data_IF_197894649101
#
_entry.id   IF_197894649101
#
_cell.length_a   1.000
_cell.length_b   1.000
_cell.length_c   1.000
_cell.angle_alpha   90.00
_cell.angle_beta   90.00
_cell.angle_gamma   90.00
#
_symmetry.space_group_name_H-M   'P 1'
#
loop_
_entity.id
_entity.type
_entity.pdbx_description
1 polymer ?
#
# COMPACT_ATOMS: atom_id res chain seq x y z
N UNK A 1 102.37 36.29 35.99
CA UNK A 1 101.39 36.71 36.69
C UNK A 1 100.04 37.13 35.82
N UNK A 2 100.87 37.60 34.15
CA UNK A 2 99.77 38.24 33.42
C UNK A 2 98.60 37.46 32.49
N UNK A 3 99.55 36.07 32.58
CA UNK A 3 98.44 35.02 31.94
C UNK A 3 97.36 34.54 32.47
N UNK A 4 97.18 34.25 33.53
CA UNK A 4 95.74 34.49 34.68
C UNK A 4 94.78 35.29 34.77
N UNK A 5 94.74 36.54 34.05
CA UNK A 5 93.96 37.37 33.51
C UNK A 5 93.72 37.45 32.03
N UNK A 6 93.95 36.41 31.26
CA UNK A 6 93.74 36.52 30.05
C UNK A 6 92.38 35.23 30.36
N UNK A 7 92.59 34.54 30.89
CA UNK A 7 92.06 32.58 31.65
C UNK A 7 91.00 33.33 32.09
N UNK A 8 90.60 34.52 32.95
CA UNK A 8 89.61 35.02 33.78
C UNK A 8 88.32 36.23 32.78
N UNK A 9 89.00 36.65 31.71
CA UNK A 9 88.33 37.28 30.57
C UNK A 9 88.02 36.60 29.58
N UNK A 10 88.53 35.18 29.31
CA UNK A 10 88.07 34.25 28.16
C UNK A 10 86.57 33.40 29.10
N UNK A 11 87.07 33.30 30.00
CA UNK A 11 85.55 32.50 31.10
C UNK A 11 84.03 33.18 31.47
N UNK A 12 84.71 34.48 30.87
CA UNK A 12 83.64 35.66 31.21
C UNK A 12 82.74 35.47 29.79
N UNK A 13 83.64 35.61 28.52
CA UNK A 13 82.98 35.80 27.87
C UNK A 13 82.19 34.38 27.38
N UNK A 14 82.44 32.99 27.68
CA UNK A 14 82.14 31.77 27.36
C UNK A 14 80.86 31.53 28.45
N UNK A 15 80.86 32.43 29.71
CA UNK A 15 79.73 32.21 30.33
C UNK A 15 78.61 33.05 29.59
N UNK A 16 78.81 34.23 29.21
CA UNK A 16 77.98 35.02 28.36
C UNK A 16 77.38 34.79 27.46
N UNK A 17 78.11 33.52 26.09
CA UNK A 17 77.34 32.82 25.16
C UNK A 17 76.79 31.89 25.91
N UNK A 18 76.93 31.34 26.46
CA UNK A 18 76.39 29.72 26.92
C UNK A 18 74.97 30.30 27.65
N UNK A 19 74.82 31.55 28.48
CA UNK A 19 73.64 31.75 28.94
C UNK A 19 72.91 32.41 27.78
N UNK A 20 73.31 33.49 26.66
CA UNK A 20 72.46 33.40 25.66
C UNK A 20 71.76 32.44 24.83
N UNK A 21 72.37 31.06 24.98
CA UNK A 21 71.94 29.83 24.54
C UNK A 21 71.25 29.10 25.02
N UNK A 22 71.36 29.39 26.37
CA UNK A 22 70.49 28.98 27.20
C UNK A 22 68.92 29.95 27.36
N UNK A 23 69.08 31.23 26.75
CA UNK A 23 67.88 32.20 26.93
C UNK A 23 67.06 31.81 25.63
N UNK A 24 67.71 31.74 24.50
CA UNK A 24 67.25 31.16 23.24
C UNK A 24 66.54 29.77 23.00
N UNK A 25 67.35 29.02 23.86
CA UNK A 25 66.69 28.15 24.17
C UNK A 25 65.41 27.45 24.97
N UNK A 26 65.38 28.75 25.79
CA UNK A 26 64.10 28.57 27.06
C UNK A 26 63.27 29.37 26.54
N UNK A 27 63.07 30.15 25.03
CA UNK A 27 62.31 31.38 24.14
C UNK A 27 61.84 30.23 23.05
N UNK A 28 62.84 29.26 23.26
CA UNK A 28 61.92 28.14 21.55
C UNK A 28 60.96 27.05 22.23
N UNK A 29 61.50 26.78 23.34
CA UNK A 29 60.27 26.17 24.27
C UNK A 29 59.08 26.33 24.59
N UNK A 30 59.33 27.67 25.12
CA UNK A 30 58.45 28.43 25.19
C UNK A 30 57.19 28.60 24.36
N UNK A 31 57.39 29.34 22.99
CA UNK A 31 56.98 29.59 21.61
C UNK A 31 56.24 27.76 21.29
N UNK A 32 57.60 26.89 21.34
CA UNK A 32 56.42 25.52 20.81
C UNK A 32 55.95 24.97 21.87
N UNK A 33 55.86 25.36 23.22
CA UNK A 33 54.73 25.04 23.89
C UNK A 33 53.93 25.69 23.96
N UNK A 34 53.28 27.25 23.92
CA UNK A 34 52.43 28.46 23.47
C UNK A 34 51.93 27.40 22.13
N UNK A 35 52.57 27.04 21.03
CA UNK A 35 52.26 26.69 19.69
C UNK A 35 51.63 25.35 20.00
N UNK A 36 51.75 24.44 20.54
CA UNK A 36 51.28 23.30 20.84
C UNK A 36 50.21 23.12 21.85
N UNK A 37 49.60 24.22 22.80
CA UNK A 37 48.77 24.21 23.43
C UNK A 37 47.56 25.23 22.39
N UNK A 38 48.33 26.22 21.64
CA UNK A 38 46.94 26.53 20.64
C UNK A 38 46.81 25.71 19.86
N UNK A 39 47.33 24.63 19.00
CA UNK A 39 47.06 23.76 18.35
C UNK A 39 46.36 22.49 18.78
N UNK A 40 46.53 22.24 20.32
CA UNK A 40 45.54 21.36 21.11
C UNK A 40 44.03 22.10 21.92
N UNK A 41 44.23 23.11 21.55
CA UNK A 41 43.01 24.10 21.69
C UNK A 41 41.99 24.14 20.57
N UNK A 42 42.59 24.11 19.78
CA UNK A 42 42.08 24.48 18.02
C UNK A 42 41.16 22.45 17.83
N UNK A 43 42.45 21.63 18.20
CA UNK A 43 41.57 20.18 17.70
C UNK A 43 40.30 20.14 18.66
N UNK A 44 40.77 20.69 19.77
CA UNK A 44 39.17 20.31 21.11
C UNK A 44 38.36 21.17 20.43
N UNK A 45 38.36 22.51 20.27
CA UNK A 45 37.24 23.46 19.79
C UNK A 45 36.73 22.66 18.46
N UNK A 46 37.24 22.03 17.56
CA UNK A 46 36.98 22.02 16.36
C UNK A 46 36.13 20.21 17.04
N UNK A 47 36.80 19.86 17.57
CA UNK A 47 36.10 18.35 18.06
C UNK A 47 34.62 18.21 19.09
N UNK A 48 35.05 19.36 19.47
CA UNK A 48 33.23 20.06 20.36
C UNK A 48 32.15 20.20 19.12
N UNK A 49 32.91 21.35 18.03
CA UNK A 49 31.87 21.96 17.33
C UNK A 49 31.62 20.49 16.76
N UNK A 50 32.01 19.62 16.22
CA UNK A 50 31.49 18.09 15.82
C UNK A 50 30.78 17.85 16.33
N UNK A 51 31.31 17.31 17.54
CA UNK A 51 30.11 16.42 18.83
C UNK A 51 28.42 17.54 18.71
N UNK A 52 28.95 18.93 18.62
CA UNK A 52 27.61 19.48 19.07
C UNK A 52 26.73 19.39 17.46
N UNK A 53 27.47 19.21 16.45
CA UNK A 53 26.67 19.53 14.88
C UNK A 53 25.97 17.65 15.08
N UNK A 54 26.51 16.81 15.60
CA UNK A 54 26.12 15.70 15.42
C UNK A 54 24.80 15.44 16.31
N UNK A 55 24.65 15.74 17.58
CA UNK A 55 24.08 15.57 18.92
C UNK A 55 22.58 16.44 18.19
N UNK A 56 22.96 17.44 17.27
CA UNK A 56 22.02 18.21 16.80
C UNK A 56 20.84 17.39 15.98
N UNK A 57 21.79 17.39 14.84
CA UNK A 57 21.46 15.96 13.78
C UNK A 57 20.87 14.88 14.25
N UNK A 58 21.36 14.32 15.58
CA UNK A 58 20.54 13.20 15.99
C UNK A 58 18.83 13.73 16.92
N UNK A 59 19.38 14.78 17.25
CA UNK A 59 18.51 15.01 18.47
C UNK A 59 16.76 15.59 16.93
N UNK A 60 17.27 16.03 15.77
CA UNK A 60 16.26 16.25 14.70
C UNK A 60 16.05 15.09 14.48
N UNK A 61 16.51 13.74 14.31
CA UNK A 61 16.10 12.90 13.19
C UNK A 61 15.08 12.42 14.52
N UNK A 62 15.48 12.31 16.15
CA UNK A 62 14.50 11.59 16.91
C UNK A 62 13.23 12.38 16.90
N UNK A 63 13.34 14.03 17.15
CA UNK A 63 12.00 14.20 16.81
C UNK A 63 11.27 14.41 15.59
N UNK A 64 12.16 13.71 14.59
CA UNK A 64 10.99 13.53 13.07
C UNK A 64 10.35 12.09 13.61
N UNK A 65 11.32 11.84 14.03
CA UNK A 65 10.49 9.78 14.26
C UNK A 65 9.43 9.87 15.11
N UNK A 66 9.89 10.23 16.40
CA UNK A 66 8.69 10.72 17.32
C UNK A 66 7.42 11.30 16.59
N UNK A 67 7.52 12.13 15.92
CA UNK A 67 6.30 12.86 14.58
C UNK A 67 5.71 12.03 13.81
N UNK A 68 6.43 11.09 13.49
CA UNK A 68 6.26 10.03 12.51
C UNK A 68 5.55 8.90 13.24
N UNK A 69 5.94 8.98 14.44
CA UNK A 69 4.73 7.53 15.26
C UNK A 69 3.57 8.42 15.94
N UNK A 70 3.75 9.22 16.25
CA UNK A 70 2.59 10.05 16.62
C UNK A 70 1.27 9.97 15.85
N UNK A 71 1.74 10.40 14.85
CA UNK A 71 0.57 10.60 13.01
C UNK A 71 0.20 9.37 12.91
N UNK A 72 1.16 8.48 13.17
CA UNK A 72 0.90 6.91 12.61
C UNK A 72 -0.35 6.42 13.58
N UNK A 73 0.04 6.50 14.86
CA UNK A 73 -0.82 6.54 15.96
C UNK A 73 -1.99 7.24 16.45
N UNK A 74 -1.66 8.82 15.97
CA UNK A 74 -3.04 9.22 15.58
C UNK A 74 -4.25 8.58 14.11
N UNK A 75 -3.71 8.18 13.54
CA UNK A 75 -4.51 7.82 12.38
C UNK A 75 -4.73 6.23 12.33
N UNK A 76 -4.40 5.24 13.37
CA UNK A 76 -4.59 4.51 13.68
C UNK A 76 -6.49 4.52 14.47
N UNK A 77 -6.18 5.55 15.23
CA UNK A 77 -7.14 5.69 16.09
C UNK A 77 -8.31 6.30 15.98
N UNK A 78 -7.66 7.32 14.77
CA UNK A 78 -8.79 7.96 13.88
C UNK A 78 -10.11 6.58 12.88
N UNK A 79 -8.99 5.88 12.29
CA UNK A 79 -9.25 4.78 11.55
C UNK A 79 -10.24 3.48 12.84
N UNK A 80 -9.89 3.80 13.69
CA UNK A 80 -10.64 2.61 14.48
C UNK A 80 -11.97 3.45 15.12
N UNK A 81 -11.78 4.42 15.24
CA UNK A 81 -13.29 5.04 15.78
C UNK A 81 -14.24 5.78 14.44
N UNK A 82 -13.58 5.22 13.22
CA UNK A 82 -14.65 5.85 11.61
C UNK A 82 -14.74 3.92 11.93
N UNK A 83 -14.64 2.84 12.26
CA UNK A 83 -14.72 1.65 11.94
C UNK A 83 -15.86 1.24 13.27
N UNK A 84 -15.39 1.93 14.48
CA UNK A 84 -16.56 1.91 15.70
C UNK A 84 -17.85 2.31 15.17
N UNK A 85 -18.03 3.66 14.28
CA UNK A 85 -18.99 4.34 14.26
C UNK A 85 -19.85 3.74 13.20
N UNK A 86 -18.77 2.88 12.00
CA UNK A 86 -19.68 2.46 11.15
C UNK A 86 -20.49 0.86 11.85
N UNK A 87 -19.60 0.79 12.60
CA UNK A 87 -20.59 -0.92 13.16
C UNK A 87 -21.86 -0.69 14.00
N UNK A 88 -21.43 0.50 14.76
CA UNK A 88 -22.53 1.35 15.77
C UNK A 88 -24.25 1.63 14.65
N UNK A 89 -23.58 2.51 13.62
CA UNK A 89 -24.65 2.15 12.62
C UNK A 89 -25.27 0.97 11.84
N UNK A 90 -24.59 0.45 12.01
CA UNK A 90 -25.45 -0.96 11.09
C UNK A 90 -26.05 -2.08 12.39
N UNK A 91 -25.33 -1.39 13.28
CA UNK A 91 -26.32 -2.10 14.81
C UNK A 91 -27.39 -1.49 14.95
N UNK A 92 -27.73 -0.35 15.06
CA UNK A 92 -28.48 0.54 14.56
C UNK A 92 -29.84 0.44 13.64
N UNK A 93 -29.59 0.23 12.40
CA UNK A 93 -30.18 -0.19 11.58
C UNK A 93 -31.18 -1.53 11.68
N UNK A 94 -30.03 -2.61 12.22
CA UNK A 94 -30.07 -4.04 12.83
C UNK A 94 -31.53 -3.97 13.72
N UNK A 95 -31.50 -2.89 14.63
CA UNK A 95 -32.46 -2.82 15.81
C UNK A 95 -33.32 -2.26 14.98
N UNK A 96 -33.24 -1.36 14.68
CA UNK A 96 -34.34 -0.50 13.72
C UNK A 96 -35.14 -1.89 12.96
N UNK A 97 -34.85 -2.43 11.99
CA UNK A 97 -35.82 -3.63 11.26
C UNK A 97 -36.38 -4.99 11.93
N UNK A 98 -35.26 -4.75 13.18
CA UNK A 98 -36.21 -6.05 14.34
C UNK A 98 -37.36 -5.48 14.75
N UNK A 99 -37.04 -4.02 15.19
CA UNK A 99 -38.56 -3.52 15.74
C UNK A 99 -39.68 -3.85 14.35
N UNK A 100 -39.42 -2.94 13.43
CA UNK A 100 -40.19 -2.86 12.41
C UNK A 100 -41.03 -4.35 12.30
N UNK A 101 -39.96 -5.31 12.17
CA UNK A 101 -40.87 -6.65 12.08
C UNK A 101 -41.35 -7.11 12.74
N UNK A 102 -40.99 -6.82 14.39
CA UNK A 102 -42.00 -6.63 15.78
C UNK A 102 -43.60 -6.30 15.83
N UNK A 103 -43.38 -5.24 15.14
CA UNK A 103 -44.57 -4.31 15.24
C UNK A 103 -45.66 -4.24 13.61
N UNK A 104 -44.80 -4.88 12.63
CA UNK A 104 -45.60 -6.14 11.30
C UNK A 104 -45.82 -6.95 11.91
N UNK A 105 -45.41 -8.15 12.80
CA UNK A 105 -45.79 -9.35 13.39
C UNK A 105 -47.62 -9.23 14.06
N UNK A 106 -46.96 -8.43 14.98
CA UNK A 106 -48.00 -7.75 15.46
C UNK A 106 -49.40 -7.57 15.14
N UNK A 107 -49.19 -6.48 14.14
CA UNK A 107 -50.41 -6.03 13.25
C UNK A 107 -50.54 -7.39 12.66
N UNK A 108 -50.06 -8.23 11.92
CA UNK A 108 -50.67 -9.50 11.34
C UNK A 108 -51.48 -9.91 12.32
N UNK A 109 -50.85 -10.44 13.66
CA UNK A 109 -51.73 -11.16 14.95
C UNK A 109 -53.05 -10.36 14.52
N UNK A 110 -52.92 -9.02 15.08
CA UNK A 110 -54.57 -8.39 15.40
C UNK A 110 -55.30 -8.23 13.73
N UNK A 111 -55.00 -8.60 12.70
CA UNK A 111 -55.90 -8.70 11.34
C UNK A 111 -56.07 -9.89 11.56
N UNK A 112 -55.58 -11.41 11.84
CA UNK A 112 -55.85 -12.37 12.03
C UNK A 112 -57.10 -12.45 12.91
N UNK A 113 -57.10 -11.69 14.00
CA UNK A 113 -58.21 -11.65 15.33
C UNK A 113 -59.43 -11.43 14.42
N UNK A 114 -59.08 -10.33 13.85
CA UNK A 114 -60.17 -9.60 13.11
C UNK A 114 -61.42 -10.56 11.90
N UNK A 115 -60.08 -11.42 11.47
CA UNK A 115 -60.64 -11.78 10.32
C UNK A 115 -61.54 -13.36 11.04
N UNK A 116 -60.86 -13.66 12.17
CA UNK A 116 -62.04 -14.72 13.05
C UNK A 116 -62.75 -14.27 13.71
N UNK A 117 -62.90 -12.96 13.76
CA UNK A 117 -64.43 -12.67 14.30
C UNK A 117 -65.33 -12.48 13.22
N UNK A 118 -64.72 -12.09 11.90
CA UNK A 118 -65.70 -12.21 10.37
C UNK A 118 -66.19 -13.48 10.24
N UNK A 119 -65.44 -14.22 10.47
CA UNK A 119 -65.27 -15.73 10.00
C UNK A 119 -66.61 -16.22 11.24
N UNK A 120 -66.15 -16.00 12.35
CA UNK A 120 -67.02 -16.32 13.26
C UNK A 120 -68.83 -15.89 13.36
N UNK A 121 -68.76 -14.68 12.84
CA UNK A 121 -70.18 -13.89 12.67
C UNK A 121 -70.88 -14.73 11.01
N UNK A 122 -69.81 -15.11 10.23
CA UNK A 122 -70.07 -15.91 8.80
C UNK A 122 -70.80 -17.10 9.26
N UNK A 123 -69.99 -17.88 10.02
CA UNK A 123 -69.95 -19.27 10.65
C UNK A 123 -71.09 -19.84 11.23
N UNK A 124 -71.77 -18.89 12.09
CA UNK A 124 -73.44 -18.47 12.47
C UNK A 124 -74.58 -18.81 11.43
N UNK A 125 -73.96 -18.62 9.63
CA UNK A 125 -75.00 -19.52 8.47
C UNK A 125 -74.10 -20.07 8.28
N UNK A 126 -75.00 -21.11 8.26
CA UNK A 126 -74.61 -22.45 8.47
C UNK A 126 -73.67 -23.08 7.13
N UNK A 127 -73.25 -24.12 7.37
CA UNK A 127 -71.99 -24.75 6.04
C UNK A 127 -72.37 -24.90 5.08
N UNK A 128 -71.83 -24.06 3.92
CA UNK A 128 -72.00 -24.09 2.79
C UNK A 128 -71.48 -24.86 1.49
N UNK A 129 -71.80 -25.63 0.68
CA UNK A 129 -70.95 -26.42 -0.12
C UNK A 129 -69.47 -26.31 -0.68
N UNK A 130 -69.33 -24.68 -0.27
CA UNK A 130 -67.34 -24.28 -0.30
C UNK A 130 -66.57 -25.10 -0.08
N UNK A 131 -66.69 -26.12 1.02
CA UNK A 131 -65.54 -26.65 1.05
C UNK A 131 -65.01 -28.02 0.37
N UNK A 132 -65.40 -28.54 -0.45
CA UNK A 132 -65.11 -29.66 -1.69
C UNK A 132 -64.55 -28.46 -3.22
N UNK A 133 -65.00 -27.04 -3.09
CA UNK A 133 -64.18 -26.32 -4.19
C UNK A 133 -62.80 -25.62 -3.64
N UNK A 134 -62.93 -25.61 -2.12
CA UNK A 134 -61.00 -25.17 -1.50
C UNK A 134 -60.29 -26.38 -1.94
N UNK A 135 -60.64 -27.36 -1.92
CA UNK A 135 -59.64 -28.59 -1.61
C UNK A 135 -58.96 -28.40 -3.69
N UNK A 136 -59.95 -28.57 -4.40
CA UNK A 136 -59.90 -28.84 -5.56
C UNK A 136 -58.63 -27.61 -6.09
N UNK A 137 -58.65 -26.23 -5.13
CA UNK A 137 -58.46 -24.93 -5.65
C UNK A 137 -56.76 -25.10 -5.12
N UNK A 138 -56.97 -25.85 -3.75
CA UNK A 138 -54.85 -25.86 -3.62
C UNK A 138 -54.63 -26.76 -3.85
N UNK A 139 -54.91 -28.05 -4.76
CA UNK A 139 -54.31 -29.08 -5.40
C UNK A 139 -53.88 -28.11 -6.65
N UNK A 140 -54.74 -27.40 -7.31
CA UNK A 140 -53.86 -26.48 -8.67
C UNK A 140 -53.30 -25.86 -8.30
N UNK A 141 -53.52 -24.86 -6.89
CA UNK A 141 -52.62 -24.31 -6.59
C UNK A 141 -51.04 -24.19 -6.42
N UNK A 142 -51.33 -25.76 -5.87
CA UNK A 142 -49.57 -26.50 -5.72
C UNK A 142 -49.34 -26.73 -7.07
N UNK A 143 -49.84 -27.31 -7.76
CA UNK A 143 -49.39 -27.40 -9.39
C UNK A 143 -48.63 -25.78 -9.83
N UNK A 144 -49.63 -24.80 -9.80
CA UNK A 144 -48.93 -23.75 -10.09
C UNK A 144 -47.58 -23.09 -9.62
N UNK A 145 -47.66 -23.79 -8.14
CA UNK A 145 -46.49 -22.99 -7.47
C UNK A 145 -45.46 -24.10 -7.94
N UNK A 146 -45.48 -25.47 -8.27
CA UNK A 146 -44.29 -26.22 -9.03
C UNK A 146 -43.90 -25.73 -9.91
N UNK A 147 -44.22 -25.37 -10.86
CA UNK A 147 -44.33 -24.83 -12.11
C UNK A 147 -43.31 -23.13 -12.14
N UNK A 148 -44.07 -22.68 -11.11
CA UNK A 148 -43.61 -21.11 -10.99
C UNK A 148 -42.14 -21.41 -9.96
N UNK A 149 -41.64 -22.21 -9.12
CA UNK A 149 -40.51 -22.14 -8.60
C UNK A 149 -39.39 -23.09 -9.44
N UNK A 150 -40.18 -23.76 -10.05
CA UNK A 150 -38.72 -24.65 -11.47
C UNK A 150 -38.72 -23.84 -12.77
N UNK A 151 -39.41 -22.89 -13.17
CA UNK A 151 -39.12 -22.32 -14.45
C UNK A 151 -38.96 -20.84 -14.12
N UNK A 152 -39.81 -19.73 -13.25
CA UNK A 152 -39.70 -18.38 -12.91
C UNK A 152 -38.58 -18.06 -11.77
N UNK A 153 -38.48 -18.82 -10.83
CA UNK A 153 -37.64 -18.44 -9.85
C UNK A 153 -36.06 -18.63 -10.16
N UNK A 154 -35.51 -19.59 -11.43
CA UNK A 154 -33.91 -19.45 -11.69
C UNK A 154 -33.94 -18.23 -12.56
N UNK A 155 -34.93 -17.87 -12.89
CA UNK A 155 -35.00 -16.80 -14.34
C UNK A 155 -34.83 -15.63 -13.80
N UNK A 156 -35.35 -15.02 -12.44
CA UNK A 156 -35.14 -14.20 -11.92
C UNK A 156 -33.61 -13.90 -11.34
N UNK A 157 -33.59 -14.70 -10.39
CA UNK A 157 -32.03 -15.01 -10.05
C UNK A 157 -30.86 -14.77 -11.19
N UNK A 158 -31.63 -15.51 -12.27
CA UNK A 158 -30.02 -15.24 -13.14
C UNK A 158 -30.68 -13.48 -14.10
N UNK A 159 -31.27 -12.84 -13.85
CA UNK A 159 -31.55 -11.44 -14.11
C UNK A 159 -31.22 -10.47 -12.69
N UNK A 160 -31.01 -11.01 -11.11
CA UNK A 160 -30.56 -10.25 -10.65
C UNK A 160 -29.25 -10.27 -10.62
N UNK A 161 -28.66 -11.86 -10.81
CA UNK A 161 -26.81 -11.59 -11.11
C UNK A 161 -26.47 -10.77 -12.30
N UNK A 162 -27.43 -11.18 -13.30
CA UNK A 162 -26.96 -10.19 -14.44
C UNK A 162 -27.19 -8.18 -14.15
N UNK A 163 -28.12 -8.53 -13.10
CA UNK A 163 -27.85 -6.87 -12.78
C UNK A 163 -26.88 -6.29 -11.89
N UNK A 164 -26.24 -7.21 -11.10
CA UNK A 164 -25.17 -6.69 -9.91
C UNK A 164 -23.79 -7.07 -10.86
N UNK A 165 -23.63 -8.07 -11.82
CA UNK A 165 -22.77 -7.77 -12.72
C UNK A 165 -22.83 -6.73 -13.93
N UNK A 166 -23.85 -6.01 -13.70
CA UNK A 166 -24.33 -4.83 -15.07
C UNK A 166 -23.73 -3.59 -13.87
N UNK A 167 -24.03 -3.37 -12.80
CA UNK A 167 -23.73 -2.38 -11.76
C UNK A 167 -22.10 -2.48 -11.44
N UNK A 168 -21.78 -3.59 -11.21
CA UNK A 168 -20.35 -4.35 -11.31
C UNK A 168 -19.41 -3.19 -11.84
N UNK A 169 -20.11 -3.73 -13.09
CA UNK A 169 -19.18 -3.25 -14.50
C UNK A 169 -19.60 -2.04 -14.83
N UNK A 170 -20.11 -1.24 -14.39
CA UNK A 170 -20.53 0.01 -14.63
C UNK A 170 -19.33 1.31 -13.47
N UNK A 171 -18.99 0.40 -12.65
CA UNK A 171 -17.61 1.06 -11.59
C UNK A 171 -16.30 0.67 -12.81
N UNK A 172 -15.28 1.97 -13.25
CA UNK A 172 -14.86 1.82 -13.72
C UNK A 172 -12.94 1.28 -12.63
N UNK A 173 -13.36 1.01 -11.47
CA UNK A 173 -12.42 0.11 -10.54
C UNK A 173 -12.26 -1.36 -10.80
N UNK A 174 -10.47 -1.54 -11.51
CA UNK A 174 -10.59 -2.78 -11.49
C UNK A 174 -11.00 -3.85 -10.41
N UNK A 175 -11.06 -3.27 -9.09
CA UNK A 175 -10.70 -4.13 -8.21
C UNK A 175 -12.60 -5.18 -7.82
N UNK A 176 -13.39 -4.86 -8.96
CA UNK A 176 -14.53 -4.78 -8.71
C UNK A 176 -14.97 -5.71 -9.83
N UNK A 177 -13.83 -6.29 -11.19
CA UNK A 177 -14.26 -6.60 -11.86
C UNK A 177 -14.02 -8.66 -11.29
N UNK A 178 -13.77 -8.91 -10.75
CA UNK A 178 -13.39 -10.34 -10.04
C UNK A 178 -14.90 -10.72 -9.33
N UNK A 179 -15.72 -9.51 -8.95
CA UNK A 179 -17.06 -10.44 -8.37
C UNK A 179 -17.88 -9.95 -9.67
N UNK A 180 -17.97 -9.24 -10.90
CA UNK A 180 -18.57 -9.25 -11.74
C UNK A 180 -18.76 -10.75 -12.71
N UNK A 181 -17.24 -11.16 -12.68
CA UNK A 181 -16.99 -12.60 -13.51
C UNK A 181 -17.78 -13.37 -12.14
N UNK A 182 -17.72 -13.61 -11.12
CA UNK A 182 -18.54 -14.59 -10.43
C UNK A 182 -19.81 -14.41 -10.58
N UNK A 183 -20.66 -12.94 -11.01
CA UNK A 183 -21.85 -12.79 -10.43
C UNK A 183 -22.46 -13.73 -12.44
N UNK A 184 -21.72 -12.79 -13.00
CA UNK A 184 -21.80 -13.40 -15.12
C UNK A 184 -21.62 -15.05 -14.67
N UNK A 185 -21.09 -15.66 -13.48
CA UNK A 185 -20.74 -17.21 -13.78
C UNK A 185 -21.93 -17.97 -13.03
N UNK A 186 -22.77 -17.34 -12.28
CA UNK A 186 -23.86 -17.29 -11.79
C UNK A 186 -24.98 -17.66 -12.55
N UNK A 187 -24.77 -16.01 -13.47
CA UNK A 187 -26.00 -15.81 -14.64
C UNK A 187 -26.24 -17.20 -15.53
N UNK A 188 -24.79 -17.82 -15.89
CA UNK A 188 -24.71 -18.40 -16.63
C UNK A 188 -24.77 -19.81 -16.62
N UNK A 189 -24.64 -20.20 -15.32
CA UNK A 189 -25.01 -21.28 -14.32
C UNK A 189 -26.61 -21.83 -14.64
N UNK A 190 -27.35 -20.54 -14.26
CA UNK A 190 -28.70 -20.87 -14.16
C UNK A 190 -29.82 -20.36 -15.62
N UNK A 191 -29.12 -19.35 -16.71
CA UNK A 191 -29.77 -19.05 -18.12
C UNK A 191 -28.42 -19.07 -18.63
N UNK A 192 -28.27 -20.09 -19.86
CA UNK A 192 -27.04 -20.09 -20.62
C UNK A 192 -27.73 -19.21 -21.54
N UNK A 193 -28.32 -18.71 -22.08
CA UNK A 193 -29.60 -18.83 -23.12
C UNK A 193 -29.53 -17.08 -23.31
N UNK A 194 -29.13 -16.32 -22.35
CA UNK A 194 -29.35 -14.97 -21.70
C UNK A 194 -28.28 -13.84 -22.72
N UNK A 195 -28.86 -13.35 -23.57
CA UNK A 195 -28.23 -12.39 -24.67
C UNK A 195 -27.23 -11.59 -23.63
N UNK A 196 -28.04 -10.80 -22.49
CA UNK A 196 -27.36 -9.76 -22.20
C UNK A 196 -25.76 -10.09 -21.03
N UNK A 197 -25.75 -11.82 -20.52
CA UNK A 197 -24.21 -11.97 -20.39
C UNK A 197 -23.26 -12.15 -21.54
N UNK A 198 -23.78 -12.17 -22.39
CA UNK A 198 -22.83 -12.26 -23.97
C UNK A 198 -21.89 -10.55 -23.69
N UNK A 199 -23.06 -9.83 -23.86
CA UNK A 199 -22.66 -8.32 -23.87
C UNK A 199 -21.87 -7.76 -22.93
N UNK A 200 -22.49 -8.27 -21.69
CA UNK A 200 -21.30 -7.99 -20.50
C UNK A 200 -19.96 -8.65 -20.50
N UNK A 201 -20.26 -9.34 -20.80
CA UNK A 201 -18.89 -10.31 -20.95
C UNK A 201 -17.82 -9.58 -22.44
N UNK A 202 -18.71 -9.36 -23.56
CA UNK A 202 -17.90 -8.44 -24.47
C UNK A 202 -17.29 -7.19 -23.38
N UNK A 203 -17.91 -6.76 -22.89
CA UNK A 203 -17.79 -4.91 -22.30
C UNK A 203 -16.47 -5.16 -21.08
N UNK A 204 -16.99 -6.42 -20.78
CA UNK A 204 -15.48 -6.62 -18.95
C UNK A 204 -14.28 -6.81 -20.39
N UNK A 205 -14.41 -8.43 -21.18
CA UNK A 205 -13.10 -8.11 -22.06
C UNK A 205 -12.27 -6.81 -22.68
N UNK A 206 -13.52 -5.97 -23.32
CA UNK A 206 -12.92 -4.62 -23.81
C UNK A 206 -12.57 -4.08 -22.65
N UNK A 207 -12.59 -3.71 -21.02
CA UNK A 207 -12.22 -2.89 -20.32
C UNK A 207 -11.13 -3.35 -20.18
N UNK A 208 -10.91 -4.70 -20.20
CA UNK A 208 -9.46 -5.45 -19.42
C UNK A 208 -8.15 -5.03 -20.70
N UNK A 209 -8.59 -5.29 -21.90
CA UNK A 209 -7.96 -4.88 -23.13
C UNK A 209 -8.05 -3.39 -23.01
N UNK A 210 -8.30 -2.49 -22.84
CA UNK A 210 -8.50 -1.44 -22.80
C UNK A 210 -6.77 -0.74 -21.76
N UNK A 211 -7.45 -1.61 -20.12
CA UNK A 211 -6.02 -1.48 -18.97
C UNK A 211 -5.11 -1.97 -19.18
N UNK A 212 -4.89 -2.89 -19.93
CA UNK A 212 -3.81 -3.62 -20.34
C UNK A 212 -2.99 -3.18 -21.36
N UNK A 213 -3.60 -2.55 -22.53
CA UNK A 213 -3.13 -1.48 -23.26
C UNK A 213 -2.78 -0.34 -23.01
N UNK A 214 -3.22 0.47 -21.86
CA UNK A 214 -2.74 1.75 -20.99
C UNK A 214 -1.36 1.12 -20.27
N UNK A 215 -1.39 0.30 -19.82
CA UNK A 215 -0.57 -0.31 -18.84
C UNK A 215 0.84 -0.29 -19.45
N UNK A 216 0.53 -1.11 -20.67
CA UNK A 216 1.81 -1.50 -21.53
C UNK A 216 2.04 0.00 -22.26
N UNK A 217 1.35 1.05 -22.01
CA UNK A 217 1.85 2.21 -22.74
C UNK A 217 2.66 3.13 -21.87
N UNK A 218 2.19 2.98 -20.78
CA UNK A 218 2.85 3.71 -19.68
C UNK A 218 4.07 2.63 -19.37
N UNK A 219 4.01 1.34 -19.46
CA UNK A 219 5.26 0.66 -19.36
C UNK A 219 6.05 1.19 -21.04
N UNK A 220 6.17 1.31 -22.04
CA UNK A 220 6.46 1.93 -22.88
C UNK A 220 7.40 2.93 -22.78
N UNK A 221 6.01 3.85 -21.95
CA UNK A 221 6.51 5.60 -22.27
C UNK A 221 7.60 5.33 -20.85
N UNK A 222 7.72 4.60 -19.67
CA UNK A 222 8.71 4.74 -18.58
C UNK A 222 10.28 3.79 -19.24
N UNK A 223 10.13 2.66 -20.07
CA UNK A 223 11.32 2.58 -20.90
C UNK A 223 11.76 4.00 -21.80
N UNK A 224 11.13 4.10 -22.73
CA UNK A 224 11.71 5.21 -23.10
C UNK A 224 12.45 6.22 -22.58
N UNK A 225 11.54 6.86 -21.45
CA UNK A 225 12.52 7.38 -20.37
C UNK A 225 13.54 6.95 -19.63
N UNK A 226 13.35 6.13 -19.71
CA UNK A 226 14.83 5.21 -19.22
C UNK A 226 15.89 5.38 -20.17
N UNK A 227 15.68 4.77 -21.21
CA UNK A 227 16.41 4.66 -22.38
C UNK A 227 16.77 6.15 -22.66
N UNK A 228 16.43 7.54 -22.28
CA UNK A 228 16.94 8.49 -22.43
C UNK A 228 17.63 8.74 -21.21
N UNK A 229 17.29 8.46 -20.04
CA UNK A 229 18.52 8.82 -19.43
C UNK A 229 19.27 8.13 -19.65
N UNK A 230 19.72 7.16 -19.65
CA UNK A 230 20.88 6.37 -20.11
C UNK A 230 22.00 7.07 -20.98
N UNK A 231 21.14 7.37 -21.94
CA UNK A 231 21.93 8.01 -22.94
C UNK A 231 22.55 9.69 -22.50
N UNK A 232 21.77 10.07 -21.59
CA UNK A 232 22.18 11.69 -21.10
C UNK A 232 23.19 11.24 -20.24
N UNK A 233 23.61 10.05 -19.36
CA UNK A 233 24.67 9.58 -18.68
C UNK A 233 25.83 9.25 -19.17
N UNK A 234 25.81 8.68 -20.26
CA UNK A 234 26.58 8.20 -21.17
C UNK A 234 27.41 9.37 -22.16
N UNK A 235 26.47 10.57 -22.45
CA UNK A 235 26.58 12.14 -22.86
C UNK A 235 27.57 12.64 -22.17
N UNK A 236 26.78 12.92 -20.29
CA UNK A 236 27.70 13.08 -19.71
C UNK A 236 29.42 12.62 -19.26
N UNK A 237 29.15 11.31 -19.37
CA UNK A 237 30.60 10.26 -19.09
C UNK A 237 31.48 11.19 -20.07
N UNK A 238 31.01 10.80 -21.49
CA UNK A 238 32.00 11.31 -22.80
C UNK A 238 32.35 12.66 -21.76
N UNK A 239 31.79 13.65 -21.80
CA UNK A 239 31.93 15.12 -21.21
C UNK A 239 33.05 15.47 -20.34
N UNK A 240 33.04 13.51 -19.65
CA UNK A 240 33.55 14.39 -18.22
C UNK A 240 35.31 13.66 -18.59
N UNK A 241 35.63 13.01 -19.61
CA UNK A 241 36.41 12.06 -20.18
C UNK A 241 37.52 12.69 -21.23
N UNK A 242 36.58 13.94 -21.94
CA UNK A 242 36.69 15.14 -22.79
C UNK A 242 37.47 16.29 -21.93
N UNK A 243 37.23 16.32 -21.05
CA UNK A 243 37.67 17.71 -20.00
C UNK A 243 38.65 17.90 -19.97
N UNK A 244 39.57 18.75 -20.41
CA UNK A 244 41.16 19.17 -20.34
C UNK A 244 41.92 20.06 -19.18
N UNK A 245 40.86 20.63 -18.59
CA UNK A 245 41.02 21.79 -17.59
C UNK A 245 40.20 20.94 -16.68
N UNK A 246 41.06 21.24 -14.90
CA UNK A 246 40.21 20.89 -13.95
C UNK A 246 38.91 21.65 -13.62
N UNK A 247 38.45 22.34 -13.91
CA UNK A 247 37.05 23.39 -13.49
C UNK A 247 36.43 22.73 -14.67
N UNK A 248 36.57 22.17 -16.06
CA UNK A 248 35.20 21.53 -16.98
C UNK A 248 35.38 20.22 -16.35
N UNK A 249 36.13 19.51 -15.51
CA UNK A 249 35.78 18.47 -14.99
C UNK A 249 35.23 17.96 -13.89
N UNK A 250 35.12 19.05 -13.10
CA UNK A 250 34.21 19.22 -12.06
C UNK A 250 32.93 19.51 -12.23
N UNK A 251 32.97 20.70 -13.03
CA UNK A 251 31.55 20.79 -13.86
C UNK A 251 30.83 19.71 -14.37
N UNK A 252 31.66 18.82 -15.02
CA UNK A 252 31.22 18.07 -16.09
C UNK A 252 31.17 16.57 -14.75
N UNK A 253 31.63 16.65 -13.75
CA UNK A 253 31.24 15.63 -12.54
C UNK A 253 29.80 15.74 -11.66
N UNK A 254 29.80 17.27 -11.65
CA UNK A 254 28.30 18.11 -11.31
C UNK A 254 27.01 17.31 -12.04
N UNK A 255 27.12 17.41 -13.17
CA UNK A 255 26.38 17.06 -14.22
C UNK A 255 26.13 16.03 -14.22
N UNK A 256 26.97 15.05 -14.35
CA UNK A 256 26.91 13.59 -14.16
C UNK A 256 26.18 13.26 -12.90
N UNK A 257 26.83 13.65 -11.78
CA UNK A 257 25.62 13.28 -10.20
C UNK A 257 24.05 13.79 -10.34
N UNK A 258 24.38 14.91 -10.92
CA UNK A 258 22.98 15.34 -10.99
C UNK A 258 22.04 14.55 -12.34
N UNK A 259 22.89 14.30 -13.54
CA UNK A 259 22.17 12.74 -14.68
C UNK A 259 21.51 11.96 -13.58
N UNK A 260 22.70 10.90 -12.60
CA UNK A 260 21.93 10.23 -11.81
C UNK A 260 21.61 10.31 -11.01
N UNK A 261 21.26 11.26 -10.17
CA UNK A 261 20.09 11.66 -9.25
C UNK A 261 18.96 11.65 -9.81
N UNK A 262 18.85 11.54 -10.87
CA UNK A 262 17.32 11.41 -12.04
C UNK A 262 16.59 10.51 -12.08
N UNK A 263 17.52 9.39 -12.00
CA UNK A 263 17.14 7.86 -12.04
C UNK A 263 16.61 7.85 -10.42
N UNK A 264 15.21 6.77 -11.34
CA UNK A 264 14.30 6.71 -10.09
C UNK A 264 15.10 5.15 -9.46
N UNK A 265 14.96 5.45 -8.15
CA UNK A 265 15.45 4.02 -7.31
C UNK A 265 15.45 3.02 -7.48
N UNK A 266 16.28 2.46 -8.17
CA UNK A 266 16.21 1.01 -9.07
C UNK A 266 15.01 0.21 -8.18
N UNK A 267 13.78 -0.23 -8.78
CA UNK A 267 12.94 -1.11 -7.88
C UNK A 267 13.52 -2.21 -7.17
N UNK A 268 13.29 -2.72 -6.04
CA UNK A 268 13.88 -3.66 -5.49
C UNK A 268 13.43 -4.84 -6.21
N UNK A 269 14.43 -5.82 -6.94
CA UNK A 269 13.69 -6.88 -7.80
C UNK A 269 12.36 -7.86 -7.19
N UNK A 270 11.38 -7.85 -7.72
CA UNK A 270 10.45 -8.51 -7.47
C UNK A 270 10.79 -9.88 -6.25
N UNK A 271 10.13 -9.50 -4.93
CA UNK A 271 10.88 -10.78 -4.46
C UNK A 271 10.67 -12.39 -5.61
N UNK A 272 11.84 -13.10 -5.53
CA UNK A 272 11.45 -14.04 -5.99
C UNK A 272 10.49 -15.06 -5.92
N UNK A 273 9.57 -15.38 -6.99
CA UNK A 273 8.38 -15.67 -7.03
C UNK A 273 8.25 -17.01 -5.96
N UNK A 274 7.59 -16.68 -4.77
CA UNK A 274 7.79 -17.73 -3.67
C UNK A 274 7.20 -19.34 -4.39
N UNK A 275 8.48 -20.20 -4.43
CA UNK A 275 7.65 -21.60 -4.52
C UNK A 275 6.46 -21.91 -4.70
N UNK A 276 5.70 -21.89 -5.72
CA UNK A 276 4.55 -21.78 -6.12
C UNK A 276 4.00 -23.11 -5.28
N UNK A 277 3.61 -23.37 -4.16
CA UNK A 277 3.07 -24.31 -3.23
C UNK A 277 2.12 -24.76 -4.43
N UNK A 278 2.00 -26.04 -4.05
CA UNK A 278 1.78 -26.77 -5.69
C UNK A 278 0.35 -26.20 -5.77
N UNK A 279 0.16 -26.23 -6.81
CA UNK A 279 -1.08 -26.55 -7.83
C UNK A 279 -1.34 -27.58 -7.74
N UNK A 280 -2.21 -27.99 -6.25
CA UNK A 280 -2.97 -29.32 -6.07
C UNK A 280 -3.81 -29.63 -7.32
N UNK A 281 -3.42 -30.33 -8.11
CA UNK A 281 -4.46 -30.98 -8.95
C UNK A 281 -5.61 -31.07 -8.13
N UNK A 282 -6.69 -30.01 -8.33
CA UNK A 282 -8.06 -30.50 -8.57
C UNK A 282 -8.22 -31.38 -9.37
N UNK A 283 -7.43 -32.43 -9.94
CA UNK A 283 -8.16 -33.74 -10.69
C UNK A 283 -9.47 -33.82 -10.03
N UNK A 284 -10.70 -33.48 -10.36
CA UNK A 284 -11.88 -34.30 -10.50
C UNK A 284 -11.78 -35.82 -10.70
N UNK A 285 -11.90 -36.68 -9.38
CA UNK A 285 -12.38 -38.27 -8.89
C UNK A 285 -12.43 -38.66 -11.04
N UNK A 286 -11.95 -39.32 -11.68
CA UNK A 286 -12.69 -39.83 -12.77
C UNK A 286 -12.29 -39.51 -14.51
N UNK A 287 -11.08 -38.18 -14.32
CA UNK A 287 -10.52 -38.30 -15.85
C UNK A 287 -9.25 -39.25 -16.26
N UNK A 288 -9.87 -39.99 -17.78
CA UNK A 288 -9.12 -41.07 -18.05
C UNK A 288 -8.30 -40.62 -18.91
N UNK A 289 -7.80 -39.96 -19.05
CA UNK A 289 -5.97 -38.96 -19.80
C UNK A 289 -4.94 -39.07 -18.69
N UNK A 290 -4.79 -39.27 -17.39
CA UNK A 290 -3.92 -39.04 -16.66
C UNK A 290 -3.50 -40.20 -16.31
N UNK A 291 -2.23 -40.57 -17.28
CA UNK A 291 -1.29 -41.73 -17.01
C UNK A 291 -0.70 -41.92 -15.68
N UNK A 292 -1.23 -43.04 -14.89
CA UNK A 292 -0.88 -43.10 -13.58
C UNK A 292 0.92 -43.25 -13.00
N UNK A 293 1.70 -42.26 -13.06
CA UNK A 293 2.69 -42.53 -13.06
C UNK A 293 3.08 -41.31 -12.35
N UNK A 294 2.70 -41.20 -10.77
CA UNK A 294 3.29 -40.38 -9.30
C UNK A 294 3.76 -41.61 -8.82
N UNK A 295 5.07 -41.65 -8.66
CA UNK A 295 5.61 -42.37 -7.03
C UNK A 295 5.69 -41.22 -6.04
#
# INVERSE_FOLDING_TARGET
MRDKRKEEKESSVLFSLQELMHLEQRRVEEERNARARAAEAEVRARAEAEQRARTEQEARARADEEARRRREHQRRLEDAQIEAAREAEIERRRLVEQHRLQMEAMAVQQEHERALQEIEVRRRRGPHPGLLAAVAAALIGALVAVVFLTTIQPAREAREAVRQAGVALASDDPQHWPEADRQLAIARSKDPTNADIASLEATLRKKRGDLDAKKAAAALEEKNRLQKLEAEIVDAQKKLDAAKTEADRLQAQKDLDAAKGKLPPKAPPPPPAGPTTGKECRDVPGCPLCPKVCK
#
